data_IF_521253224910
#
_entry.id   IF_521253224910
#
_cell.length_a   1.000
_cell.length_b   1.000
_cell.length_c   1.000
_cell.angle_alpha   90.00
_cell.angle_beta   90.00
_cell.angle_gamma   90.00
#
_symmetry.space_group_name_H-M   'P 1'
#
loop_
_entity.id
_entity.type
_entity.pdbx_description
1 polymer ?
#
# COMPACT_ATOMS: atom_id res chain seq x y z
N UNK A 1 -5.15 -18.40 -42.60
CA UNK A 1 -5.95 -20.02 -42.00
C UNK A 1 -4.80 -20.69 -42.71
N UNK A 2 -3.48 -21.36 -41.87
CA UNK A 2 -3.29 -22.67 -42.28
C UNK A 2 -2.61 -23.00 -40.54
N UNK A 3 -3.03 -23.82 -40.32
CA UNK A 3 -2.66 -24.53 -38.53
C UNK A 3 -1.57 -25.35 -39.08
N UNK A 4 -0.34 -25.08 -38.78
CA UNK A 4 0.66 -26.08 -38.79
C UNK A 4 0.80 -26.43 -36.88
N UNK A 5 0.38 -27.84 -37.06
CA UNK A 5 1.39 -28.22 -35.71
C UNK A 5 3.06 -28.66 -36.00
N UNK A 6 3.66 -28.09 -35.26
CA UNK A 6 5.21 -28.76 -35.50
C UNK A 6 4.92 -29.66 -34.81
N UNK A 7 6.12 -30.73 -35.12
CA UNK A 7 6.47 -32.17 -34.97
C UNK A 7 6.96 -32.50 -33.09
N UNK A 8 6.47 -31.66 -32.17
CA UNK A 8 6.66 -31.91 -31.03
C UNK A 8 5.37 -31.24 -30.20
N UNK A 9 4.14 -31.40 -30.79
CA UNK A 9 2.76 -31.55 -30.56
C UNK A 9 2.03 -29.94 -29.70
N UNK A 10 3.56 -28.37 -29.58
CA UNK A 10 2.74 -27.38 -29.07
C UNK A 10 1.76 -26.52 -30.45
N UNK A 11 1.15 -26.48 -29.94
CA UNK A 11 0.25 -25.18 -30.66
C UNK A 11 0.80 -23.86 -30.54
N UNK A 12 1.24 -23.18 -31.35
CA UNK A 12 1.37 -21.99 -31.78
C UNK A 12 0.30 -21.26 -31.03
N UNK A 13 0.31 -20.51 -30.40
CA UNK A 13 -0.41 -19.52 -30.06
C UNK A 13 -0.05 -18.42 -30.62
N UNK A 14 -1.64 -17.94 -31.18
CA UNK A 14 -1.88 -16.81 -32.08
C UNK A 14 -1.99 -15.17 -31.33
N UNK A 15 -0.70 -14.57 -31.61
CA UNK A 15 -0.58 -13.13 -31.43
C UNK A 15 -0.06 -12.14 -32.46
N UNK A 16 -0.45 -10.96 -32.15
CA UNK A 16 -0.44 -10.47 -33.72
C UNK A 16 1.02 -9.79 -33.39
N UNK A 17 1.25 -10.02 -34.61
CA UNK A 17 3.12 -9.33 -35.18
C UNK A 17 3.55 -7.94 -35.13
N UNK A 18 3.26 -7.30 -34.20
CA UNK A 18 3.73 -5.31 -34.19
C UNK A 18 5.36 -5.89 -34.43
N UNK A 19 5.76 -5.06 -35.39
CA UNK A 19 7.09 -5.92 -36.16
C UNK A 19 8.46 -4.86 -35.36
N UNK A 20 8.55 -4.99 -34.08
CA UNK A 20 9.36 -4.86 -33.24
C UNK A 20 10.72 -6.10 -33.49
N UNK A 21 11.97 -5.71 -33.66
CA UNK A 21 12.65 -6.84 -33.70
C UNK A 21 12.86 -7.26 -32.28
N UNK A 22 12.74 -8.64 -32.36
CA UNK A 22 12.93 -9.42 -30.64
C UNK A 22 14.27 -8.94 -30.46
N UNK A 23 14.13 -8.16 -28.95
CA UNK A 23 15.25 -7.88 -28.19
C UNK A 23 15.83 -9.46 -27.41
N UNK A 24 17.16 -9.73 -27.72
CA UNK A 24 17.63 -10.89 -27.57
C UNK A 24 17.39 -10.70 -26.06
N UNK A 25 17.02 -12.25 -25.63
CA UNK A 25 16.88 -12.23 -24.12
C UNK A 25 18.77 -12.14 -23.37
N UNK A 26 19.14 -11.17 -22.66
CA UNK A 26 20.40 -11.35 -22.21
C UNK A 26 20.75 -12.61 -21.58
N UNK A 27 21.72 -12.86 -22.65
CA UNK A 27 22.57 -14.26 -22.95
C UNK A 27 23.16 -14.10 -20.95
N UNK A 28 23.17 -14.84 -20.40
CA UNK A 28 23.06 -15.34 -19.03
C UNK A 28 24.45 -14.62 -18.78
N UNK A 29 24.92 -13.39 -18.27
CA UNK A 29 25.83 -12.93 -17.82
C UNK A 29 26.41 -13.28 -16.74
N UNK A 30 27.15 -13.50 -16.43
CA UNK A 30 27.85 -14.16 -14.96
C UNK A 30 28.06 -12.99 -14.55
N UNK A 31 27.20 -12.99 -13.39
CA UNK A 31 26.44 -11.81 -12.58
C UNK A 31 25.06 -11.80 -12.29
N UNK A 32 24.63 -13.68 -12.15
CA UNK A 32 23.49 -13.96 -11.51
C UNK A 32 23.56 -14.57 -9.83
N UNK A 33 24.86 -14.48 -9.71
CA UNK A 33 25.50 -15.16 -8.53
C UNK A 33 24.88 -13.52 -6.82
N UNK A 34 24.70 -12.26 -7.65
CA UNK A 34 24.28 -11.50 -6.91
C UNK A 34 22.67 -11.36 -5.70
N UNK A 35 21.70 -11.98 -6.84
CA UNK A 35 20.54 -12.07 -6.67
C UNK A 35 20.48 -13.42 -5.73
N UNK A 36 21.15 -14.14 -5.84
CA UNK A 36 20.75 -15.59 -4.88
C UNK A 36 21.83 -16.22 -4.05
N UNK A 37 22.86 -15.16 -4.02
CA UNK A 37 23.50 -14.59 -2.76
C UNK A 37 23.24 -14.05 -0.95
N UNK A 38 22.16 -13.62 -1.65
CA UNK A 38 21.25 -12.25 -0.59
C UNK A 38 20.72 -12.56 0.13
N UNK A 39 20.03 -14.09 -0.21
CA UNK A 39 19.44 -15.17 1.15
C UNK A 39 20.27 -15.61 2.60
N UNK A 40 21.23 -15.63 1.84
CA UNK A 40 22.56 -16.19 2.79
C UNK A 40 23.32 -15.55 3.94
N UNK A 41 23.20 -13.89 3.37
CA UNK A 41 23.53 -12.75 4.52
C UNK A 41 23.04 -12.84 5.89
N UNK A 42 23.52 -13.40 6.87
CA UNK A 42 22.86 -13.61 8.52
C UNK A 42 22.05 -12.41 8.69
N UNK A 43 21.43 -11.58 9.74
CA UNK A 43 20.54 -10.80 9.81
C UNK A 43 21.85 -9.45 10.39
N UNK A 44 21.86 -8.87 9.22
CA UNK A 44 22.63 -7.21 9.37
C UNK A 44 22.63 -6.68 10.59
N UNK A 45 23.43 -5.94 11.12
CA UNK A 45 23.20 -5.07 12.06
C UNK A 45 22.46 -4.06 12.11
N UNK A 46 22.49 -3.69 10.44
CA UNK A 46 21.34 -2.48 10.53
C UNK A 46 20.06 -2.93 10.69
N UNK A 47 19.67 -3.91 10.37
CA UNK A 47 18.00 -4.73 10.58
C UNK A 47 18.13 -5.22 12.05
N UNK A 48 19.02 -6.01 12.12
CA UNK A 48 18.90 -6.40 13.55
C UNK A 48 18.46 -5.31 15.04
N UNK A 49 19.26 -3.75 14.50
CA UNK A 49 18.84 -2.85 15.57
C UNK A 49 18.04 -1.89 14.90
N UNK A 50 17.57 -1.74 13.90
CA UNK A 50 16.42 -0.97 13.60
C UNK A 50 15.29 -1.09 14.06
N UNK A 51 14.47 -0.07 15.20
CA UNK A 51 13.23 -0.17 15.55
C UNK A 51 12.19 0.92 15.09
N UNK A 52 10.98 0.92 14.70
CA UNK A 52 10.30 1.68 14.26
C UNK A 52 9.73 2.28 15.59
N UNK A 53 8.97 3.66 15.51
CA UNK A 53 8.68 4.05 16.53
C UNK A 53 7.29 5.22 15.51
N UNK A 54 5.77 5.30 16.38
CA UNK A 54 4.97 6.47 16.08
C UNK A 54 5.07 7.45 16.54
N UNK A 55 5.81 8.53 15.83
CA UNK A 55 5.78 9.74 16.47
C UNK A 55 4.13 10.58 16.48
N UNK A 56 3.51 9.65 16.29
CA UNK A 56 2.32 10.68 16.45
C UNK A 56 1.69 11.24 17.48
N UNK A 57 0.61 11.88 17.86
CA UNK A 57 0.27 12.27 19.38
C UNK A 57 -1.06 11.23 19.78
N UNK A 58 -1.57 10.17 18.96
CA UNK A 58 -2.49 9.77 19.18
C UNK A 58 -2.34 8.27 20.54
N UNK A 59 -2.51 8.36 21.17
CA UNK A 59 -1.99 7.30 22.30
C UNK A 59 -2.79 5.71 22.34
N UNK A 60 -3.93 5.88 21.18
CA UNK A 60 -3.89 3.99 21.27
C UNK A 60 -3.79 3.65 20.20
N UNK A 61 -2.71 4.16 19.39
CA UNK A 61 -1.72 3.24 18.40
C UNK A 61 -0.86 2.48 18.88
N UNK A 62 -0.24 1.43 18.35
CA UNK A 62 1.05 0.88 18.52
C UNK A 62 1.94 1.65 18.02
N UNK A 63 3.36 1.07 18.18
CA UNK A 63 4.55 1.26 18.51
C UNK A 63 5.15 2.57 18.95
N UNK A 64 4.25 3.31 19.96
CA UNK A 64 4.52 4.29 20.33
C UNK A 64 5.86 4.06 21.43
N UNK A 65 6.26 2.88 21.79
CA UNK A 65 7.22 2.54 22.68
C UNK A 65 8.12 1.88 20.77
N UNK A 66 9.46 2.32 20.81
CA UNK A 66 10.19 1.59 19.61
C UNK A 66 10.16 0.54 19.91
N UNK A 67 9.56 -0.48 18.65
CA UNK A 67 9.81 -2.20 18.46
C UNK A 67 10.59 -1.99 17.35
N UNK A 68 11.00 -3.24 17.33
CA UNK A 68 12.43 -4.00 16.42
C UNK A 68 10.81 -4.41 15.60
N UNK A 69 11.39 -4.47 14.63
CA UNK A 69 10.39 -4.89 13.06
C UNK A 69 11.53 -5.80 11.68
N UNK A 70 11.46 -6.62 11.51
CA UNK A 70 12.23 -7.19 10.27
C UNK A 70 11.92 -6.36 9.37
N UNK A 71 13.33 -6.54 7.96
CA UNK A 71 12.72 -5.86 6.70
C UNK A 71 12.10 -6.58 6.01
N UNK A 72 11.75 -8.14 6.27
CA UNK A 72 10.79 -8.82 5.59
C UNK A 72 9.03 -8.51 6.04
N UNK A 73 8.99 -8.25 7.01
CA UNK A 73 7.85 -8.14 7.81
C UNK A 73 7.21 -6.45 7.90
N UNK A 74 8.56 -5.46 7.61
CA UNK A 74 8.46 -4.22 7.44
C UNK A 74 6.67 -4.10 7.31
N UNK A 75 6.53 -3.93 6.07
CA UNK A 75 5.57 -3.86 5.16
C UNK A 75 3.96 -4.18 5.71
N UNK A 76 3.85 -5.30 6.14
CA UNK A 76 2.37 -5.78 6.50
C UNK A 76 2.68 -5.19 8.09
N UNK A 77 3.49 -5.06 8.99
CA UNK A 77 3.56 -4.64 10.39
C UNK A 77 3.13 -2.92 10.32
N UNK A 78 4.25 -2.32 9.64
CA UNK A 78 3.69 -0.76 9.57
C UNK A 78 2.60 -0.75 8.56
N UNK A 79 2.24 -0.73 7.73
CA UNK A 79 0.68 -0.71 6.89
C UNK A 79 -0.64 -1.01 8.19
N UNK A 80 -0.42 -2.45 9.12
CA UNK A 80 -1.25 -2.06 9.83
C UNK A 80 -1.25 -1.34 10.63
N UNK A 81 -0.32 -0.59 11.18
CA UNK A 81 0.18 0.50 12.30
C UNK A 81 -0.67 1.67 11.52
N UNK A 82 -0.12 2.05 10.60
CA UNK A 82 -1.17 3.20 9.63
C UNK A 82 -2.34 3.35 9.68
N UNK A 83 -3.06 1.67 9.51
CA UNK A 83 -4.33 1.28 9.26
C UNK A 83 -4.99 2.13 10.80
N UNK A 84 -4.47 1.50 11.92
CA UNK A 84 -5.03 2.27 13.17
C UNK A 84 -4.77 3.48 13.32
N UNK A 85 -4.16 4.45 12.41
CA UNK A 85 -4.45 5.62 12.37
C UNK A 85 -5.91 6.11 11.41
N UNK A 86 -6.06 5.29 10.59
CA UNK A 86 -7.25 5.31 9.54
C UNK A 86 -8.49 4.95 10.49
N UNK A 87 -8.48 3.66 11.47
CA UNK A 87 -9.96 3.10 12.30
C UNK A 87 -9.81 4.78 12.65
N UNK A 88 -8.59 5.17 13.70
CA UNK A 88 -9.40 6.80 14.71
C UNK A 88 -9.74 7.70 14.12
N UNK A 89 -9.16 8.47 12.47
CA UNK A 89 -9.78 9.15 11.53
C UNK A 89 -10.79 8.66 11.45
N UNK A 90 -11.57 7.41 11.35
CA UNK A 90 -12.90 7.43 10.88
C UNK A 90 -13.97 7.26 11.82
N UNK A 91 -13.78 6.91 13.06
CA UNK A 91 -14.63 6.94 14.27
C UNK A 91 -14.14 8.44 14.62
N UNK A 92 -13.80 8.97 14.51
CA UNK A 92 -13.84 10.90 14.20
C UNK A 92 -14.69 11.36 13.54
N UNK A 93 -14.12 10.90 11.88
CA UNK A 93 -15.74 11.29 11.40
C UNK A 93 -16.57 10.58 11.95
N UNK A 94 -17.41 9.29 12.63
CA UNK A 94 -18.37 9.23 12.87
C UNK A 94 -19.28 10.35 13.62
N UNK A 95 -18.28 10.92 14.32
CA UNK A 95 -18.78 11.79 15.35
C UNK A 95 -19.91 12.92 14.90
N UNK A 96 -21.04 13.57 15.73
CA UNK A 96 -21.66 15.07 15.05
C UNK A 96 -21.17 15.68 14.60
N UNK A 97 -21.28 16.30 13.87
CA UNK A 97 -20.74 17.74 13.10
C UNK A 97 -19.47 17.08 13.00
N UNK A 98 -19.13 16.33 12.62
CA UNK A 98 -17.48 15.81 11.70
C UNK A 98 -17.90 15.33 10.79
N UNK A 99 -17.09 15.17 9.69
CA UNK A 99 -16.93 14.12 8.83
C UNK A 99 -15.70 13.97 7.92
N UNK A 100 -15.29 12.68 7.81
CA UNK A 100 -14.37 11.96 7.07
C UNK A 100 -14.65 12.41 5.87
N UNK A 101 -13.37 13.41 5.24
CA UNK A 101 -13.45 13.99 3.76
C UNK A 101 -12.26 12.39 3.09
N UNK A 102 -11.51 12.04 3.48
CA UNK A 102 -10.26 11.24 2.68
C UNK A 102 -9.26 10.78 4.33
N UNK A 103 -8.65 9.75 3.92
CA UNK A 103 -7.64 9.46 4.71
C UNK A 103 -6.68 8.43 3.61
N UNK A 104 -5.53 8.57 3.36
CA UNK A 104 -4.27 8.54 2.90
C UNK A 104 -3.44 7.88 3.43
N UNK A 105 -2.67 6.86 3.25
CA UNK A 105 -1.72 6.21 4.05
C UNK A 105 -0.39 6.45 3.03
N UNK A 106 0.72 6.92 3.39
CA UNK A 106 1.78 7.04 2.25
C UNK A 106 2.97 6.03 3.05
N UNK A 107 3.53 5.15 2.67
CA UNK A 107 4.45 4.54 2.99
C UNK A 107 5.99 4.69 2.33
N UNK A 108 7.10 4.75 2.91
CA UNK A 108 8.26 5.63 2.63
C UNK A 108 9.29 3.77 2.83
N UNK A 109 9.73 3.33 1.71
CA UNK A 109 10.63 2.61 1.03
C UNK A 109 12.08 2.70 1.54
N UNK A 110 12.80 2.11 1.89
CA UNK A 110 14.77 1.98 1.57
C UNK A 110 15.25 0.89 1.39
N UNK A 111 16.48 0.91 1.37
CA UNK A 111 17.11 -0.56 0.68
C UNK A 111 18.09 -0.04 2.13
N UNK A 112 18.09 -1.24 2.55
CA UNK A 112 19.38 -1.64 4.11
C UNK A 112 20.89 -1.15 2.93
N UNK A 113 21.78 -0.72 3.27
CA UNK A 113 23.26 -0.58 2.87
C UNK A 113 23.95 -1.98 3.14
N UNK A 114 23.20 -2.63 4.24
CA UNK A 114 24.41 -4.27 4.19
C UNK A 114 24.49 -4.95 3.67
N UNK A 115 22.81 -5.23 3.42
CA UNK A 115 22.60 -6.69 3.13
C UNK A 115 21.62 -6.45 1.55
N UNK A 116 21.11 -5.34 1.35
CA UNK A 116 20.36 -4.51 0.16
C UNK A 116 18.89 -4.88 0.09
N UNK A 117 18.63 -5.27 1.29
CA UNK A 117 16.74 -5.74 1.19
C UNK A 117 16.46 -4.57 1.56
N UNK A 118 15.56 -4.17 0.40
CA UNK A 118 14.44 -3.56 0.73
C UNK A 118 13.09 -3.50 1.22
N UNK A 119 12.64 -2.39 2.65
CA UNK A 119 11.85 -2.71 3.37
C UNK A 119 11.49 -1.10 3.97
N UNK A 120 9.80 -1.10 4.58
CA UNK A 120 9.11 0.09 4.94
C UNK A 120 10.07 0.72 5.86
N UNK A 121 10.97 2.00 5.58
CA UNK A 121 11.39 2.93 6.25
C UNK A 121 10.18 3.38 7.85
N UNK A 122 8.79 3.45 7.05
CA UNK A 122 8.15 4.27 8.15
C UNK A 122 6.75 4.32 7.11
N UNK A 123 5.57 5.24 7.71
CA UNK A 123 4.54 5.18 7.48
C UNK A 123 4.25 6.74 7.23
N UNK A 124 3.30 7.25 7.17
CA UNK A 124 2.53 8.76 7.70
C UNK A 124 1.39 8.70 6.91
N UNK A 125 0.14 8.31 7.35
CA UNK A 125 -1.25 8.67 7.94
C UNK A 125 -1.73 10.03 7.32
N UNK A 126 -2.13 10.24 6.66
CA UNK A 126 -2.59 11.89 6.04
C UNK A 126 -4.28 11.97 6.48
N UNK A 127 -4.77 12.69 7.15
CA UNK A 127 -6.34 12.28 7.08
C UNK A 127 -7.34 13.70 6.84
N UNK A 128 -8.04 13.89 6.60
CA UNK A 128 -8.95 15.18 6.10
C UNK A 128 -9.97 15.40 6.57
N UNK A 129 -10.73 16.00 7.37
CA UNK A 129 -11.82 15.65 8.16
C UNK A 129 -12.83 17.47 7.93
N UNK A 130 -14.20 17.35 7.23
CA UNK A 130 -14.49 18.52 7.32
C UNK A 130 -15.29 18.73 8.65
N UNK A 131 -15.45 19.51 9.32
CA UNK A 131 -16.40 20.21 10.60
C UNK A 131 -17.15 21.06 10.18
N UNK A 132 -18.36 20.69 10.94
CA UNK A 132 -19.76 21.42 10.51
C UNK A 132 -20.42 22.23 11.81
N UNK A 133 -20.00 23.47 11.69
CA UNK A 133 -20.72 24.23 12.71
C UNK A 133 -22.25 24.99 12.72
N UNK A 134 -22.50 24.99 13.56
CA UNK A 134 -23.97 25.23 13.08
C UNK A 134 -24.49 26.37 13.20
N UNK A 135 -23.96 27.07 11.97
CA UNK A 135 -23.90 28.43 10.76
C UNK A 135 -25.30 27.74 10.26
N UNK A 136 -25.97 28.53 9.64
CA UNK A 136 -26.91 28.56 8.66
C UNK A 136 -26.84 27.66 7.41
N UNK A 137 -25.25 27.92 6.82
CA UNK A 137 -25.01 27.70 5.85
C UNK A 137 -24.44 26.16 5.51
N UNK A 138 -23.63 25.45 6.80
CA UNK A 138 -23.14 24.81 6.98
C UNK A 138 -24.01 23.52 6.80
N UNK A 139 -25.62 23.52 7.87
CA UNK A 139 -26.43 23.33 8.33
C UNK A 139 -27.58 22.41 6.64
N UNK A 140 -27.71 24.03 6.03
CA UNK A 140 -28.15 23.76 4.89
C UNK A 140 -27.07 22.93 3.87
N UNK A 141 -25.96 22.95 3.35
CA UNK A 141 -25.25 22.50 2.79
C UNK A 141 -25.03 20.59 3.30
N UNK A 142 -25.15 20.50 4.42
CA UNK A 142 -25.50 19.03 4.62
C UNK A 142 -26.68 18.63 4.82
N UNK A 143 -28.21 19.55 4.59
CA UNK A 143 -29.68 18.61 4.18
C UNK A 143 -29.32 18.65 2.78
N UNK A 144 -28.66 19.72 1.52
CA UNK A 144 -28.48 19.16 0.21
C UNK A 144 -28.00 17.74 0.07
N UNK A 145 -26.77 17.62 0.84
CA UNK A 145 -25.47 16.54 0.54
C UNK A 145 -26.50 15.28 0.45
N UNK A 146 -27.24 15.12 1.88
CA UNK A 146 -27.82 13.96 2.86
C UNK A 146 -29.06 13.63 1.69
N UNK A 147 -29.72 14.94 0.77
CA UNK A 147 -30.57 14.47 -0.06
C UNK A 147 -30.16 13.51 -0.72
N UNK A 148 -29.10 14.53 -1.75
CA UNK A 148 -28.52 13.55 -2.67
C UNK A 148 -27.87 11.83 -2.78
N UNK A 149 -27.15 11.73 -1.47
CA UNK A 149 -26.60 10.41 -0.90
C UNK A 149 -27.79 9.34 -0.64
N UNK A 150 -28.93 10.20 -0.45
CA UNK A 150 -30.29 8.72 0.16
C UNK A 150 -31.06 8.48 -0.90
N UNK A 151 -30.40 8.52 -2.35
CA UNK A 151 -31.12 8.62 -3.47
C UNK A 151 -29.74 7.31 -4.17
N UNK A 152 -28.96 7.02 -3.65
CA UNK A 152 -27.36 6.18 -4.20
C UNK A 152 -27.76 4.91 -4.11
N UNK A 153 -28.09 4.28 -2.94
CA UNK A 153 -28.03 3.22 -2.04
C UNK A 153 -29.48 2.65 -3.08
N UNK A 154 -28.99 1.37 -4.38
CA UNK A 154 -30.04 0.28 -4.33
C UNK A 154 -29.92 -0.63 -3.67
N UNK A 155 -30.81 -0.96 -2.80
CA UNK A 155 -31.08 -2.49 -2.33
C UNK A 155 -31.17 -3.42 -3.62
N UNK A 156 -30.48 -4.20 -3.94
CA UNK A 156 -30.75 -5.40 -4.81
C UNK A 156 -31.00 -6.45 -4.07
N UNK A 157 -31.57 -7.06 -3.75
CA UNK A 157 -31.90 -8.15 -2.96
C UNK A 157 -32.14 -9.20 -4.66
N UNK A 158 -31.82 -9.71 -4.20
CA UNK A 158 -31.67 -10.66 -5.46
C UNK A 158 -32.21 -12.30 -4.55
#
# INVERSE_FOLDING_TARGET
MIAGINMRGQVTGLYPQYNVNPISPIGKTEGTDAVEKSEKKGECQTCKNRKYVDGSNEGNVSFKTPGHISPEASDAVVMAHEKEHVANAVNEGNKANKELISATVSLQMAVCPECGRAYVAGGTTRTTMATYSDNPYDQARKSIEGSFLAGQNIDYVA
#
